data_IF_697636287134
#
_entry.id   IF_697636287134
#
_cell.length_a   1.000
_cell.length_b   1.000
_cell.length_c   1.000
_cell.angle_alpha   90.00
_cell.angle_beta   90.00
_cell.angle_gamma   90.00
#
_symmetry.space_group_name_H-M   'P 1'
#
loop_
_entity.id
_entity.type
_entity.pdbx_description
1 polymer ?
#
# COMPACT_ATOMS: atom_id res chain seq x y z
N UNK A 1 -0.68 -9.68 -9.88
CA UNK A 1 -1.29 -8.53 -10.09
C UNK A 1 -0.41 -7.31 -10.74
N UNK A 2 -0.97 -6.57 -11.37
CA UNK A 2 -0.35 -5.77 -11.46
C UNK A 2 -0.24 -4.43 -10.80
N UNK A 3 0.57 -3.67 -10.53
CA UNK A 3 1.18 -2.10 -9.89
C UNK A 3 -0.40 -1.43 -9.06
N UNK A 4 -1.00 -1.18 -10.44
CA UNK A 4 -2.95 -1.09 -9.88
C UNK A 4 -3.31 -1.02 -9.30
N UNK A 5 -3.22 -2.36 -9.50
CA UNK A 5 -4.34 -3.43 -8.72
C UNK A 5 -3.51 -3.26 -7.31
N UNK A 6 -2.85 -3.56 -6.62
CA UNK A 6 -2.16 -3.34 -5.26
C UNK A 6 -2.56 -1.80 -4.81
N UNK A 7 -1.92 -1.42 -5.84
CA UNK A 7 -2.83 0.56 -4.96
C UNK A 7 -4.04 0.54 -5.04
N UNK A 8 -4.71 -0.50 -5.59
CA UNK A 8 -6.61 0.15 -5.76
C UNK A 8 -6.77 -0.96 -4.30
N UNK A 9 -6.35 -2.01 -3.57
CA UNK A 9 -6.49 -2.75 -2.84
C UNK A 9 -5.87 -2.24 -1.93
N UNK A 10 -4.76 -1.58 -1.40
CA UNK A 10 -4.21 -0.75 -0.76
C UNK A 10 -5.20 0.20 -0.15
N UNK A 11 -5.29 1.45 -1.18
CA UNK A 11 -6.25 2.56 -0.55
C UNK A 11 -7.43 1.75 -0.38
N UNK A 12 -8.40 0.64 -0.14
CA UNK A 12 -9.47 0.41 0.01
C UNK A 12 -8.92 -0.22 1.20
N UNK A 13 -8.32 -0.45 1.65
CA UNK A 13 -7.58 -1.01 3.11
C UNK A 13 -7.56 0.07 4.36
N UNK A 14 -7.16 1.24 3.48
CA UNK A 14 -6.75 2.75 4.33
C UNK A 14 -7.76 2.67 4.93
N UNK A 15 -8.66 2.65 3.53
CA UNK A 15 -10.43 3.76 4.03
C UNK A 15 -10.94 2.93 4.91
N UNK A 16 -10.90 1.30 4.79
CA UNK A 16 -11.98 0.54 5.86
C UNK A 16 -11.55 0.73 7.05
N UNK A 17 -10.05 0.89 7.43
CA UNK A 17 -9.14 1.17 8.85
C UNK A 17 -9.33 2.61 9.56
N UNK A 18 -9.72 3.34 8.58
CA UNK A 18 -9.94 4.71 9.09
C UNK A 18 -8.23 5.20 8.50
N UNK A 19 -7.49 4.96 8.50
CA UNK A 19 -6.08 5.13 8.40
C UNK A 19 -5.68 6.31 7.48
N UNK A 20 -5.43 7.68 7.44
CA UNK A 20 -5.13 8.65 7.10
C UNK A 20 -3.72 8.44 6.27
N UNK A 21 -3.65 9.40 5.86
CA UNK A 21 -2.36 9.79 4.28
C UNK A 21 -1.75 10.61 5.46
N UNK A 22 -2.16 11.20 6.65
CA UNK A 22 -1.38 12.19 7.72
C UNK A 22 -0.62 11.23 8.93
N UNK A 23 -1.40 10.38 8.60
CA UNK A 23 -1.27 8.86 10.03
C UNK A 23 0.16 8.40 9.43
N UNK A 24 0.25 8.06 7.75
CA UNK A 24 1.10 7.30 7.57
C UNK A 24 2.29 8.26 7.56
N UNK A 25 1.90 9.18 6.65
CA UNK A 25 3.38 10.23 6.64
C UNK A 25 3.64 10.80 7.97
N UNK A 26 3.25 10.84 9.57
CA UNK A 26 3.79 11.30 10.83
C UNK A 26 4.47 9.80 11.43
N UNK A 27 4.11 8.65 10.74
CA UNK A 27 5.06 7.18 10.90
C UNK A 27 5.92 7.00 9.82
N UNK A 28 6.22 7.51 8.98
CA UNK A 28 7.22 7.53 7.87
C UNK A 28 7.84 8.84 7.35
N UNK A 29 9.14 8.59 6.80
CA UNK A 29 9.56 9.52 6.12
C UNK A 29 8.97 10.22 4.84
N UNK A 30 7.60 9.40 4.26
CA UNK A 30 6.97 9.82 3.27
C UNK A 30 6.25 10.59 2.96
N UNK A 31 5.96 11.76 2.34
CA UNK A 31 5.49 13.17 2.47
C UNK A 31 3.80 12.60 2.18
N UNK A 32 2.69 12.90 2.67
CA UNK A 32 1.18 12.81 2.53
C UNK A 32 0.93 12.96 1.28
N UNK A 33 1.35 14.32 0.40
CA UNK A 33 1.64 14.19 -1.20
C UNK A 33 2.22 13.23 -1.22
N UNK A 34 3.34 12.38 -1.68
CA UNK A 34 3.57 11.23 -2.01
C UNK A 34 2.64 10.07 -2.23
N UNK A 35 1.99 10.42 -0.90
CA UNK A 35 1.07 9.03 -0.91
C UNK A 35 -0.15 9.51 -1.39
N UNK A 36 -0.63 10.16 -1.74
CA UNK A 36 -1.52 10.70 -2.24
C UNK A 36 -1.06 10.92 -4.27
N UNK A 37 -0.11 10.57 -4.27
CA UNK A 37 0.14 10.54 -5.61
C UNK A 37 0.61 9.08 -6.11
N UNK A 38 0.99 8.32 -5.43
CA UNK A 38 0.86 7.19 -5.45
C UNK A 38 -0.47 6.25 -5.06
N UNK A 39 -1.53 6.92 -4.38
CA UNK A 39 -2.47 6.44 -4.50
C UNK A 39 -3.67 6.43 -6.06
N UNK A 40 -3.31 7.90 -6.17
CA UNK A 40 -3.74 8.49 -7.41
C UNK A 40 -3.28 7.48 -8.72
N UNK A 41 -1.92 6.59 -8.61
CA UNK A 41 -1.30 6.09 -9.93
C UNK A 41 -0.78 7.47 -10.43
N UNK A 42 -0.44 8.30 -9.90
CA UNK A 42 0.67 9.11 -10.62
C UNK A 42 1.62 9.25 -10.38
N UNK A 43 2.51 8.38 -9.48
CA UNK A 43 3.26 8.07 -9.16
C UNK A 43 3.55 6.86 -9.19
N UNK A 44 4.98 6.12 -9.65
CA UNK A 44 5.36 4.80 -8.82
C UNK A 44 5.08 4.17 -7.45
N UNK A 45 4.86 3.26 -6.77
CA UNK A 45 5.07 2.95 -5.37
C UNK A 45 6.57 1.97 -5.51
N UNK A 46 7.26 2.71 -4.75
CA UNK A 46 8.06 2.23 -4.47
C UNK A 46 8.41 0.42 -3.40
N UNK A 47 9.25 -0.17 -3.72
CA UNK A 47 9.29 -1.33 -2.83
C UNK A 47 9.67 -0.90 -1.33
N UNK A 48 10.62 -0.46 -0.69
CA UNK A 48 10.87 0.23 0.34
C UNK A 48 10.23 1.31 0.98
N UNK A 49 9.25 2.10 0.06
CA UNK A 49 8.29 2.89 0.55
C UNK A 49 6.74 2.08 0.82
N UNK A 50 7.18 0.73 0.28
CA UNK A 50 5.67 0.18 0.35
C UNK A 50 6.10 -1.06 1.84
N UNK A 51 6.96 -1.11 1.76
CA UNK A 51 7.65 -2.10 3.13
C UNK A 51 7.38 -0.85 4.52
N UNK A 52 7.81 0.23 4.27
CA UNK A 52 8.18 1.28 5.51
C UNK A 52 6.41 1.54 5.79
N UNK A 53 5.67 1.54 4.66
CA UNK A 53 4.34 1.64 4.56
C UNK A 53 3.43 0.69 5.58
N UNK A 54 3.87 -0.38 5.28
CA UNK A 54 3.09 -2.08 6.03
C UNK A 54 3.81 -1.71 7.46
N UNK A 55 5.07 -1.56 7.51
CA UNK A 55 5.48 -1.32 8.94
C UNK A 55 4.86 -0.30 9.83
N UNK A 56 4.84 0.61 9.36
CA UNK A 56 4.02 1.84 9.86
C UNK A 56 2.68 1.66 10.68
N UNK A 57 1.94 0.60 9.86
CA UNK A 57 0.60 0.61 10.14
C UNK A 57 0.21 -1.05 10.66
N UNK A 58 1.52 -1.39 11.24
CA UNK A 58 1.60 -3.00 11.64
C UNK A 58 1.01 -3.84 11.34
N UNK A 59 1.17 -4.50 9.11
CA UNK A 59 0.39 -4.94 9.04
C UNK A 59 1.65 -5.87 8.02
N UNK A 60 1.07 -7.27 7.93
CA UNK A 60 2.54 -7.66 6.57
C UNK A 60 2.31 -7.53 5.67
N UNK A 61 3.19 -7.20 4.60
CA UNK A 61 3.15 -6.89 3.22
C UNK A 61 2.41 -8.16 2.49
N UNK A 62 2.39 -9.58 3.02
CA UNK A 62 1.83 -10.69 2.62
C UNK A 62 0.51 -10.87 2.54
N UNK A 63 -0.52 -9.62 3.04
CA UNK A 63 -1.52 -9.33 3.40
C UNK A 63 -1.92 -9.16 1.74
N UNK A 64 -1.20 -8.31 0.70
CA UNK A 64 -1.41 -8.32 -0.31
C UNK A 64 -0.87 -8.70 -1.44
N UNK A 65 0.37 -10.02 -0.82
CA UNK A 65 0.19 -11.06 -1.69
C UNK A 65 -0.49 -12.13 -1.89
N UNK A 66 -1.57 -11.95 -3.36
CA UNK A 66 -1.87 -13.11 -3.79
C UNK A 66 -1.19 -14.47 -4.36
N UNK A 67 -1.54 -15.58 -3.56
CA UNK A 67 -1.04 -16.47 -3.85
C UNK A 67 -1.62 -16.49 -5.51
N UNK A 68 -0.76 -16.97 -6.44
CA UNK A 68 -1.01 -17.52 -8.06
C UNK A 68 -1.59 -19.33 -7.53
N UNK A 69 -2.36 -19.41 -6.84
CA UNK A 69 -3.01 -20.69 -6.41
C UNK A 69 -4.48 -20.66 -6.90
N UNK A 70 -4.18 -20.98 -8.39
CA UNK A 70 -5.20 -21.14 -8.93
C UNK A 70 -4.22 -21.77 -10.43
N UNK A 71 -3.42 -22.56 -10.60
CA UNK A 71 -2.64 -23.49 -12.00
C UNK A 71 -2.33 -24.57 -10.75
N UNK A 72 -2.85 -25.66 -10.54
CA UNK A 72 -3.04 -26.99 -10.19
C UNK A 72 -3.80 -27.68 -9.28
N UNK A 73 -4.64 -28.03 -10.13
CA UNK A 73 -5.42 -29.15 -10.36
C UNK A 73 -5.95 -29.51 -11.11
#
# INVERSE_FOLDING_TARGET
>A
MSTNQIIDYFNAYLKNNGITKAHISRKTEIPANTISKILRKERRLMADEFLEICTAINISPEIFRISDETKSA
#
